data_IF_912262599997
#
_entry.id   IF_912262599997
#
_cell.length_a   1.000
_cell.length_b   1.000
_cell.length_c   1.000
_cell.angle_alpha   90.00
_cell.angle_beta   90.00
_cell.angle_gamma   90.00
#
_symmetry.space_group_name_H-M   'P 1'
#
loop_
_entity.id
_entity.type
_entity.pdbx_description
1 polymer ?
#
# COMPACT_ATOMS: atom_id res chain seq x y z
N UNK A 1 65.53 -1.11 44.02
CA UNK A 1 64.55 0.39 43.61
C UNK A 1 65.10 0.54 42.38
N UNK A 2 63.91 0.04 41.35
CA UNK A 2 64.19 0.08 40.05
C UNK A 2 62.93 0.37 39.48
N UNK A 3 62.39 1.94 39.03
CA UNK A 3 61.30 2.56 38.59
C UNK A 3 61.35 2.42 37.24
N UNK A 4 59.96 1.87 37.48
CA UNK A 4 59.43 1.41 35.99
C UNK A 4 58.64 2.81 35.77
N UNK A 5 58.95 3.30 34.34
CA UNK A 5 58.04 4.40 33.70
C UNK A 5 57.00 3.95 32.91
N UNK A 6 55.62 3.98 33.00
CA UNK A 6 54.41 3.55 32.22
C UNK A 6 54.70 4.17 30.87
N UNK A 7 54.34 3.66 29.57
CA UNK A 7 54.58 3.81 28.70
C UNK A 7 53.20 4.12 28.31
N UNK A 8 52.61 5.54 28.09
CA UNK A 8 51.92 5.97 26.72
C UNK A 8 51.37 5.29 25.88
N UNK A 9 50.31 4.81 25.19
CA UNK A 9 49.94 4.35 24.42
C UNK A 9 49.05 5.56 23.69
N UNK A 10 49.21 6.48 23.03
CA UNK A 10 48.34 7.06 22.07
C UNK A 10 48.06 6.39 21.16
N UNK A 11 46.61 6.25 21.16
CA UNK A 11 45.66 5.59 19.96
C UNK A 11 45.59 6.83 19.36
N UNK A 12 45.72 7.26 18.07
CA UNK A 12 45.55 7.89 16.83
C UNK A 12 44.08 7.44 16.23
N UNK A 13 43.34 8.14 17.01
CA UNK A 13 41.96 7.70 16.21
C UNK A 13 42.05 8.99 15.05
N UNK A 14 42.47 8.29 13.87
CA UNK A 14 42.01 9.22 12.86
C UNK A 14 40.97 9.81 12.96
N UNK A 15 40.37 10.79 13.08
CA UNK A 15 39.08 11.24 12.24
C UNK A 15 38.58 11.26 11.25
N UNK A 16 38.27 10.37 10.59
CA UNK A 16 37.91 10.66 9.49
C UNK A 16 36.71 12.10 8.90
N UNK A 17 37.77 13.30 8.30
CA UNK A 17 36.70 14.14 7.99
C UNK A 17 35.46 13.39 6.56
N UNK A 18 34.30 13.49 7.25
CA UNK A 18 33.25 13.24 6.47
C UNK A 18 33.22 14.24 6.11
N UNK A 19 33.93 14.91 4.52
CA UNK A 19 33.04 15.64 3.74
C UNK A 19 32.07 15.74 3.92
N UNK A 20 31.50 17.40 4.25
CA UNK A 20 30.21 17.68 4.03
C UNK A 20 29.60 17.25 2.99
N UNK A 21 28.66 15.90 2.19
CA UNK A 21 27.85 16.23 1.23
C UNK A 21 27.54 17.32 0.80
N UNK A 22 27.27 17.41 -0.35
CA UNK A 22 26.21 18.46 -0.74
C UNK A 22 25.20 18.37 -0.49
N UNK A 23 24.28 19.21 -0.63
CA UNK A 23 22.66 19.41 0.21
C UNK A 23 22.00 18.36 -1.36
N UNK A 24 22.07 16.92 -1.38
CA UNK A 24 21.33 16.06 -1.85
C UNK A 24 19.81 15.80 -1.20
N UNK A 25 19.57 16.93 -1.00
CA UNK A 25 17.76 16.75 -0.53
C UNK A 25 17.07 15.86 0.84
N UNK A 26 18.24 15.60 1.44
CA UNK A 26 18.32 14.35 2.67
C UNK A 26 18.50 13.23 1.89
N UNK A 27 19.10 13.06 1.12
CA UNK A 27 19.62 11.54 0.53
C UNK A 27 20.82 11.60 1.07
N UNK A 28 21.05 10.17 1.56
CA UNK A 28 22.95 10.05 2.26
C UNK A 28 23.36 9.06 1.63
N UNK A 29 24.79 9.15 1.31
CA UNK A 29 25.56 7.78 0.48
C UNK A 29 26.56 8.17 1.08
N UNK A 30 27.30 6.90 1.22
CA UNK A 30 28.18 5.97 2.06
C UNK A 30 28.88 5.17 1.39
N UNK A 31 30.09 4.55 1.98
CA UNK A 31 30.91 3.27 1.77
C UNK A 31 30.35 2.45 2.47
N UNK A 32 29.94 1.19 2.49
CA UNK A 32 29.28 0.32 3.26
C UNK A 32 30.38 -0.32 3.97
N UNK A 33 30.49 -0.83 5.14
CA UNK A 33 31.21 -1.52 5.65
C UNK A 33 33.14 -1.06 5.17
N UNK A 34 32.62 -0.28 4.63
CA UNK A 34 34.69 -0.09 3.92
C UNK A 34 36.02 1.02 5.14
N UNK A 35 36.96 0.55 4.99
CA UNK A 35 37.60 0.77 5.98
C UNK A 35 39.08 1.42 5.66
N UNK A 36 39.14 1.06 4.31
CA UNK A 36 40.62 1.54 2.92
C UNK A 36 40.38 3.75 2.82
N UNK A 37 40.95 3.24 1.82
CA UNK A 37 41.73 4.42 0.81
C UNK A 37 40.63 5.11 0.38
N UNK A 38 39.33 4.22 -0.45
CA UNK A 38 38.40 4.64 -1.44
C UNK A 38 37.78 5.83 -1.10
N UNK A 39 37.10 6.87 -1.20
CA UNK A 39 36.02 7.95 -0.98
C UNK A 39 34.66 8.00 -2.23
N UNK A 40 33.94 8.40 -1.82
CA UNK A 40 32.84 8.76 -2.03
C UNK A 40 32.25 10.06 -2.70
N UNK A 41 31.78 10.62 -3.81
CA UNK A 41 31.51 12.09 -3.69
C UNK A 41 30.05 11.49 -4.39
N UNK A 42 29.04 12.50 -4.53
CA UNK A 42 27.56 12.73 -4.85
C UNK A 42 27.05 13.95 -5.70
N UNK A 43 26.54 14.07 -5.95
CA UNK A 43 25.69 15.20 -6.73
C UNK A 43 24.48 15.01 -7.25
N UNK A 44 23.44 16.20 -7.05
CA UNK A 44 22.13 16.35 -7.25
C UNK A 44 22.53 16.25 -8.81
N UNK A 45 21.38 15.69 -10.08
CA UNK A 45 21.15 16.41 -11.37
C UNK A 45 19.72 16.46 -11.76
N UNK A 46 19.13 16.78 -10.59
CA UNK A 46 17.87 17.54 -10.72
C UNK A 46 16.88 16.70 -10.06
N UNK A 47 15.48 17.09 -9.81
CA UNK A 47 14.53 16.65 -8.62
C UNK A 47 14.53 14.81 -8.85
N UNK A 48 15.04 14.10 -8.02
CA UNK A 48 14.99 12.66 -7.81
C UNK A 48 15.29 12.05 -8.85
N UNK A 49 16.74 12.76 -8.91
CA UNK A 49 17.97 12.26 -9.84
C UNK A 49 19.52 12.86 -9.27
N UNK A 50 20.18 11.44 -9.04
CA UNK A 50 21.16 11.87 -8.56
C UNK A 50 22.53 10.91 -9.06
N UNK A 51 23.58 10.98 -9.03
CA UNK A 51 25.02 10.98 -9.86
C UNK A 51 25.93 10.67 -8.61
N UNK A 52 26.61 9.47 -8.27
CA UNK A 52 27.23 9.24 -7.26
C UNK A 52 28.70 8.19 -7.76
N UNK A 53 29.73 9.04 -7.09
CA UNK A 53 31.20 8.41 -7.90
C UNK A 53 32.46 7.80 -7.33
N UNK A 54 32.43 6.55 -7.00
CA UNK A 54 33.75 6.00 -6.06
C UNK A 54 35.38 6.45 -6.60
N UNK A 55 36.09 7.18 -5.71
CA UNK A 55 37.24 7.13 -6.16
C UNK A 55 38.47 6.32 -5.52
N UNK A 56 38.34 5.36 -5.81
CA UNK A 56 39.42 3.83 -5.56
C UNK A 56 40.32 4.29 -4.63
N UNK A 57 41.12 5.41 -4.70
CA UNK A 57 42.71 5.60 -4.32
C UNK A 57 43.77 4.78 -5.16
N UNK A 58 43.53 3.59 -5.85
CA UNK A 58 44.09 2.19 -5.84
C UNK A 58 43.51 1.30 -5.35
N UNK A 59 42.92 1.49 -4.18
CA UNK A 59 41.89 0.32 -3.83
C UNK A 59 41.21 -0.90 -4.73
N UNK A 60 41.86 -1.72 -4.68
CA UNK A 60 40.56 -2.88 -5.78
C UNK A 60 39.95 -4.14 -4.77
N UNK A 61 39.84 -3.83 -3.80
CA UNK A 61 38.56 -4.36 -2.88
C UNK A 61 37.42 -4.17 -4.03
N UNK A 62 36.38 -5.03 -3.78
CA UNK A 62 35.20 -5.46 -3.61
C UNK A 62 34.71 -4.20 -2.71
N UNK A 63 33.55 -3.09 -3.07
CA UNK A 63 32.49 -2.68 -2.25
C UNK A 63 31.46 -2.08 -2.57
N UNK A 64 30.81 -1.75 -1.92
CA UNK A 64 29.16 -1.75 -1.77
C UNK A 64 28.87 0.54 -1.50
N UNK A 65 28.13 1.04 -1.94
CA UNK A 65 27.74 1.87 -1.69
C UNK A 65 26.31 2.17 -1.04
N UNK A 66 26.46 2.65 -0.16
CA UNK A 66 24.75 2.67 0.22
C UNK A 66 23.91 3.85 0.46
N UNK A 67 22.99 4.06 0.09
CA UNK A 67 22.05 4.86 -0.61
C UNK A 67 20.68 4.85 0.45
N UNK A 68 20.44 6.34 1.45
CA UNK A 68 19.73 6.10 1.94
C UNK A 68 18.54 7.60 1.60
N UNK A 69 17.46 7.24 0.70
CA UNK A 69 16.25 7.83 0.47
C UNK A 69 15.28 8.21 1.24
N UNK A 70 15.14 9.78 1.34
CA UNK A 70 14.79 10.44 2.93
C UNK A 70 12.55 9.92 2.44
N UNK A 71 11.96 9.45 3.39
CA UNK A 71 10.43 9.22 3.56
C UNK A 71 10.15 9.79 3.69
N UNK A 72 10.68 11.03 4.64
CA UNK A 72 9.98 12.18 5.38
C UNK A 72 10.68 13.18 4.98
N UNK A 73 9.52 14.93 5.42
CA UNK A 73 10.02 15.86 4.62
C UNK A 73 9.24 16.34 3.17
N UNK A 74 10.12 17.53 2.67
CA UNK A 74 9.78 18.14 1.47
C UNK A 74 10.44 17.35 -0.12
N UNK A 75 11.57 16.68 0.05
CA UNK A 75 12.01 15.49 -1.17
C UNK A 75 11.65 14.29 -0.55
N UNK A 76 10.45 13.78 -0.54
CA UNK A 76 10.02 12.47 0.06
C UNK A 76 10.18 11.62 -1.59
N UNK A 77 11.32 10.60 -1.37
CA UNK A 77 11.37 10.25 -3.32
C UNK A 77 10.41 9.22 -2.83
N UNK A 78 9.70 8.42 -4.47
CA UNK A 78 9.05 7.77 -4.56
C UNK A 78 9.69 6.33 -4.49
N UNK A 79 9.61 5.53 -3.93
CA UNK A 79 10.93 4.53 -3.79
C UNK A 79 10.90 3.08 -4.74
N UNK A 80 8.96 3.24 -4.91
CA UNK A 80 9.05 2.33 -5.86
C UNK A 80 9.49 2.08 -6.81
N UNK A 81 9.54 3.40 -7.68
CA UNK A 81 9.86 4.08 -9.21
C UNK A 81 11.12 4.23 -9.11
N UNK A 82 11.98 3.96 -7.93
CA UNK A 82 13.74 3.63 -8.26
C UNK A 82 14.25 3.42 -8.57
N UNK A 83 15.43 3.42 -10.22
CA UNK A 83 16.41 2.45 -10.43
C UNK A 83 17.67 3.06 -10.22
N UNK A 84 18.75 2.18 -10.87
CA UNK A 84 20.11 2.60 -10.40
C UNK A 84 21.01 1.96 -11.63
N UNK A 85 21.56 3.23 -12.47
CA UNK A 85 22.51 2.48 -13.66
C UNK A 85 23.44 2.96 -13.37
N UNK A 86 24.48 2.29 -14.39
CA UNK A 86 25.76 2.77 -14.71
C UNK A 86 26.01 4.38 -15.07
N UNK A 87 27.22 4.63 -15.54
CA UNK A 87 27.32 5.77 -16.64
C UNK A 87 27.03 5.45 -18.21
N UNK A 88 26.69 4.04 -18.36
CA UNK A 88 26.37 3.67 -19.85
C UNK A 88 25.00 3.90 -19.64
N UNK A 89 24.13 3.95 -18.78
CA UNK A 89 22.87 3.67 -19.14
C UNK A 89 22.28 2.24 -18.57
N UNK A 90 23.26 1.26 -18.27
CA UNK A 90 23.04 -0.01 -18.14
C UNK A 90 21.93 0.14 -16.88
N UNK A 91 20.67 -0.87 -16.62
CA UNK A 91 20.51 -1.38 -15.27
C UNK A 91 21.22 -2.47 -14.39
N UNK A 92 21.48 -1.79 -12.96
CA UNK A 92 22.58 -2.24 -12.09
C UNK A 92 21.69 -3.05 -11.19
N UNK A 93 22.49 -4.28 -11.22
CA UNK A 93 21.76 -4.93 -10.09
C UNK A 93 22.19 -5.03 -8.67
N UNK A 94 21.19 -4.44 -8.10
CA UNK A 94 21.14 -3.76 -6.57
C UNK A 94 20.20 -3.88 -5.70
N UNK A 95 20.84 -4.39 -4.20
CA UNK A 95 20.29 -4.77 -3.15
C UNK A 95 19.10 -3.85 -2.68
N UNK A 96 18.26 -4.39 -2.32
CA UNK A 96 16.84 -3.40 -1.83
C UNK A 96 16.40 -3.91 -0.25
N UNK A 97 16.51 -2.76 0.10
CA UNK A 97 15.67 -2.98 1.68
C UNK A 97 15.17 -2.14 2.40
N UNK A 98 14.23 -1.90 3.63
CA UNK A 98 13.57 -1.28 4.38
C UNK A 98 12.29 -1.70 4.21
N UNK A 99 11.14 -1.25 4.97
CA UNK A 99 10.16 -1.27 4.28
C UNK A 99 9.27 -0.80 3.15
N UNK A 100 9.87 0.29 2.79
CA UNK A 100 9.54 1.26 1.44
C UNK A 100 10.57 0.92 0.26
N UNK A 101 11.77 -0.11 0.31
CA UNK A 101 12.92 0.05 -0.47
C UNK A 101 13.50 1.20 -0.42
N UNK A 102 13.46 2.22 0.85
CA UNK A 102 14.46 3.07 0.58
C UNK A 102 15.99 2.90 0.51
N UNK A 103 16.39 1.92 1.52
CA UNK A 103 17.78 1.43 1.33
C UNK A 103 18.13 0.81 0.30
N UNK A 104 19.32 1.13 -0.58
CA UNK A 104 19.98 0.93 -1.85
C UNK A 104 21.41 0.57 -1.29
N UNK A 105 21.64 -0.64 -1.98
CA UNK A 105 23.16 -1.28 -1.47
C UNK A 105 23.83 -1.33 -2.57
N UNK A 106 24.42 -0.58 -3.93
CA UNK A 106 24.56 -0.78 -4.86
C UNK A 106 25.95 -1.14 -5.01
N UNK A 107 26.71 -2.47 -5.61
CA UNK A 107 28.38 -2.72 -5.68
C UNK A 107 28.62 -1.83 -6.94
N UNK A 108 29.81 -1.81 -6.00
CA UNK A 108 30.81 -1.13 -7.32
C UNK A 108 31.86 -2.26 -7.68
N UNK A 109 32.26 -1.85 -8.80
CA UNK A 109 33.20 -3.30 -9.59
C UNK A 109 34.36 -2.67 -9.69
N UNK A 110 35.21 -3.06 -10.80
CA UNK A 110 36.56 -2.31 -11.46
C UNK A 110 35.77 -1.69 -12.44
N UNK A 111 34.77 -2.22 -13.61
CA UNK A 111 34.13 -1.39 -14.41
C UNK A 111 33.04 -0.45 -14.21
N UNK A 112 32.69 -0.59 -12.86
CA UNK A 112 31.83 0.56 -12.49
C UNK A 112 32.09 1.54 -11.37
N UNK A 113 32.20 2.72 -11.52
CA UNK A 113 33.11 3.61 -10.64
C UNK A 113 32.13 4.69 -10.02
N UNK A 114 31.16 4.85 -11.30
CA UNK A 114 29.96 5.59 -11.23
C UNK A 114 28.94 5.16 -11.33
N UNK A 115 27.60 5.88 -10.73
CA UNK A 115 26.32 5.38 -10.90
C UNK A 115 25.68 6.81 -11.02
N UNK A 116 24.00 6.24 -10.90
CA UNK A 116 23.08 7.30 -10.93
C UNK A 116 21.95 6.56 -10.25
N UNK A 117 21.41 7.49 -9.48
CA UNK A 117 20.20 6.82 -8.90
C UNK A 117 18.96 7.75 -9.54
N UNK A 118 17.72 7.23 -10.34
CA UNK A 118 16.73 7.96 -10.40
C UNK A 118 15.39 7.60 -10.66
N UNK A 119 14.16 8.15 -10.29
CA UNK A 119 13.13 8.09 -10.59
C UNK A 119 12.62 7.72 -11.82
N UNK A 120 12.38 6.99 -12.32
CA UNK A 120 11.65 6.44 -13.68
C UNK A 120 10.05 6.76 -13.67
N UNK A 121 9.58 7.16 -15.05
CA UNK A 121 8.28 7.40 -15.18
C UNK A 121 7.65 5.55 -15.20
N UNK A 122 6.47 5.39 -14.40
CA UNK A 122 5.79 4.19 -14.44
C UNK A 122 5.46 4.10 -15.50
N UNK A 123 5.62 2.53 -16.55
CA UNK A 123 5.09 1.77 -17.52
C UNK A 123 3.32 2.14 -17.97
N UNK A 124 2.73 1.87 -16.71
CA UNK A 124 1.01 2.27 -16.95
C UNK A 124 1.21 3.32 -15.87
N UNK A 125 0.34 4.66 -16.50
CA UNK A 125 0.03 5.72 -16.15
C UNK A 125 -1.13 5.40 -15.06
N UNK A 126 -0.83 5.97 -13.80
CA UNK A 126 -1.44 5.81 -12.25
C UNK A 126 -2.76 6.89 -13.37
N UNK A 127 -4.14 6.20 -12.67
CA UNK A 127 -5.18 6.64 -12.67
C UNK A 127 -5.33 8.44 -12.58
N UNK A 128 -5.68 9.44 -13.34
CA UNK A 128 -5.51 11.17 -12.91
C UNK A 128 -5.99 10.90 -11.58
N UNK A 129 -5.44 11.65 -10.74
CA UNK A 129 -6.42 12.33 -9.87
C UNK A 129 -7.32 13.53 -10.02
N UNK A 130 -8.35 13.78 -9.81
CA UNK A 130 -9.53 14.82 -9.79
C UNK A 130 -9.43 15.50 -8.82
N UNK A 131 -9.86 16.82 -8.47
CA UNK A 131 -10.11 17.48 -7.64
C UNK A 131 -11.79 17.17 -6.61
N UNK A 132 -11.61 17.57 -5.66
CA UNK A 132 -13.16 17.83 -4.93
C UNK A 132 -13.90 18.58 -5.65
N UNK A 133 -13.61 19.19 -6.90
CA UNK A 133 -14.85 19.82 -7.46
C UNK A 133 -15.25 18.69 -8.82
N UNK A 134 -14.44 18.29 -9.34
CA UNK A 134 -14.94 17.36 -9.76
C UNK A 134 -15.62 16.35 -9.52
N UNK A 135 -15.92 15.89 -8.61
CA UNK A 135 -16.48 15.02 -7.90
C UNK A 135 -18.12 15.86 -6.99
N UNK A 136 -18.08 16.95 -7.89
CA UNK A 136 -19.29 17.71 -6.64
C UNK A 136 -19.96 18.68 -7.89
N UNK A 137 -21.36 18.16 -8.01
CA UNK A 137 -22.19 19.49 -8.71
C UNK A 137 -22.93 19.84 -7.75
N UNK A 138 -23.15 21.28 -7.33
CA UNK A 138 -23.96 22.14 -7.63
C UNK A 138 -24.98 22.67 -8.26
N UNK A 139 -25.77 22.43 -8.70
CA UNK A 139 -26.95 22.78 -9.53
C UNK A 139 -28.09 24.06 -9.50
N UNK A 140 -27.62 25.09 -9.47
CA UNK A 140 -28.63 26.12 -9.17
C UNK A 140 -29.73 26.26 -10.48
N UNK A 141 -30.02 25.73 -11.12
CA UNK A 141 -31.13 24.94 -11.92
C UNK A 141 -32.64 24.17 -10.68
N UNK A 142 -32.39 23.70 -10.57
CA UNK A 142 -33.29 22.73 -9.71
C UNK A 142 -32.84 22.53 -8.36
N UNK A 143 -31.71 23.38 -7.90
CA UNK A 143 -31.39 23.67 -6.62
C UNK A 143 -30.67 22.00 -5.75
N UNK A 144 -30.30 21.28 -6.34
CA UNK A 144 -30.20 19.86 -6.26
C UNK A 144 -28.61 19.89 -6.27
N UNK A 145 -27.94 19.07 -5.12
CA UNK A 145 -25.93 18.81 -4.91
C UNK A 145 -25.96 17.25 -5.32
N UNK A 146 -25.36 16.74 -6.00
CA UNK A 146 -25.06 15.18 -6.29
C UNK A 146 -23.38 15.29 -5.60
N UNK A 147 -22.96 14.45 -5.33
CA UNK A 147 -21.01 14.07 -4.76
C UNK A 147 -20.87 12.42 -5.00
N UNK A 148 -19.93 12.56 -5.25
CA UNK A 148 -19.16 11.27 -4.84
C UNK A 148 -18.54 10.78 -3.54
N UNK A 149 -19.14 9.99 -2.68
CA UNK A 149 -18.69 9.97 -1.01
C UNK A 149 -17.65 9.69 -0.68
N UNK A 150 -17.02 10.18 -0.01
CA UNK A 150 -15.40 9.94 0.59
C UNK A 150 -15.23 8.65 1.04
N UNK A 151 -16.46 7.41 1.37
CA UNK A 151 -16.20 6.20 1.94
C UNK A 151 -18.09 5.86 1.30
N UNK A 152 -18.10 4.30 1.28
CA UNK A 152 -19.19 3.48 0.89
C UNK A 152 -20.26 4.66 2.32
N UNK A 153 -21.85 4.39 1.46
CA UNK A 153 -22.62 4.20 2.57
C UNK A 153 -22.75 5.25 3.66
N UNK A 154 -22.05 6.44 3.79
CA UNK A 154 -22.33 7.25 4.69
C UNK A 154 -20.99 7.05 5.87
N UNK A 155 -20.04 6.35 5.69
CA UNK A 155 -18.90 6.01 6.21
C UNK A 155 -18.32 7.31 6.76
N UNK A 156 -17.66 7.52 7.41
CA UNK A 156 -16.65 8.36 7.37
C UNK A 156 -15.32 8.09 7.25
N UNK A 157 -15.01 6.94 7.33
CA UNK A 157 -13.04 6.44 7.56
C UNK A 157 -13.70 5.21 7.59
N UNK A 158 -12.20 3.91 7.03
CA UNK A 158 -12.09 2.97 6.57
C UNK A 158 -11.58 2.27 7.69
N UNK A 159 -11.27 0.92 7.46
CA UNK A 159 -10.51 0.29 8.60
C UNK A 159 -10.15 -1.39 7.33
N UNK A 160 -8.71 -1.67 7.30
CA UNK A 160 -8.46 -2.75 7.16
C UNK A 160 -7.76 -3.61 8.09
N UNK A 161 -8.26 -5.05 8.27
CA UNK A 161 -7.30 -5.42 8.86
C UNK A 161 -6.82 -6.75 8.88
N UNK A 162 -4.90 -6.69 8.50
CA UNK A 162 -4.28 -7.26 7.84
C UNK A 162 -3.61 -8.52 8.87
N UNK A 163 -2.88 -9.87 8.39
CA UNK A 163 -2.47 -10.41 8.81
C UNK A 163 -1.32 -11.18 7.95
N UNK A 164 -0.02 -11.52 8.66
CA UNK A 164 0.68 -11.73 8.05
C UNK A 164 1.06 -13.23 7.98
N UNK A 165 2.03 -13.63 7.18
CA UNK A 165 2.94 -14.85 7.35
C UNK A 165 2.40 -16.33 7.12
N UNK A 166 0.74 -16.68 6.62
CA UNK A 166 -0.16 -17.55 6.76
C UNK A 166 -0.24 -18.37 7.78
N UNK A 167 0.11 -17.66 9.13
CA UNK A 167 -0.21 -18.73 10.28
C UNK A 167 -1.39 -19.38 10.28
N UNK A 168 -1.36 -20.92 11.14
CA UNK A 168 -2.41 -21.69 10.92
C UNK A 168 -3.36 -20.92 12.43
N UNK A 169 -3.05 -20.18 12.89
CA UNK A 169 -4.17 -18.91 13.96
C UNK A 169 -4.83 -18.68 12.94
N UNK A 170 -4.56 -18.50 11.47
CA UNK A 170 -5.10 -17.40 10.87
C UNK A 170 -6.64 -18.07 11.00
N UNK A 171 -6.11 -19.51 10.13
CA UNK A 171 -7.68 -20.46 9.98
C UNK A 171 -8.58 -20.89 11.37
N UNK A 172 -7.28 -21.19 12.51
CA UNK A 172 -8.38 -22.05 13.41
C UNK A 172 -8.77 -20.81 14.89
N UNK A 173 -8.10 -19.41 14.58
CA UNK A 173 -8.33 -18.28 15.71
C UNK A 173 -9.04 -16.66 14.94
N UNK A 174 -8.19 -16.27 13.95
CA UNK A 174 -8.39 -14.94 13.48
C UNK A 174 -9.66 -15.01 12.71
N UNK A 175 -9.97 -15.94 11.30
CA UNK A 175 -10.90 -15.86 10.52
C UNK A 175 -12.52 -16.30 11.14
N UNK A 176 -12.17 -17.43 12.39
CA UNK A 176 -13.49 -17.32 13.32
C UNK A 176 -13.89 -16.43 13.85
N UNK A 177 -12.76 -15.48 14.29
CA UNK A 177 -13.21 -14.32 15.41
C UNK A 177 -13.78 -13.34 14.57
N UNK A 178 -13.05 -13.32 13.31
CA UNK A 178 -13.60 -12.12 12.45
C UNK A 178 -14.77 -12.22 12.39
N UNK A 179 -15.41 -13.55 11.71
CA UNK A 179 -16.67 -13.72 11.17
C UNK A 179 -17.60 -13.35 12.59
N UNK A 180 -17.41 -13.84 13.96
CA UNK A 180 -18.06 -13.69 15.02
C UNK A 180 -18.72 -12.14 15.20
N UNK A 181 -17.73 -11.17 14.83
CA UNK A 181 -17.67 -9.42 14.73
C UNK A 181 -18.39 -9.32 13.55
N UNK A 182 -18.47 -10.30 12.25
CA UNK A 182 -19.10 -9.90 10.99
C UNK A 182 -17.82 -8.89 10.12
N UNK A 183 -16.60 -9.10 10.05
CA UNK A 183 -15.67 -8.04 9.82
C UNK A 183 -14.90 -9.19 9.00
N UNK A 184 -14.46 -8.12 7.79
CA UNK A 184 -13.68 -8.66 6.74
C UNK A 184 -12.36 -8.49 6.73
N UNK A 185 -11.42 -9.55 6.90
CA UNK A 185 -10.00 -9.51 6.99
C UNK A 185 -8.76 -10.21 5.81
N UNK A 186 -7.41 -9.67 5.46
CA UNK A 186 -6.72 -9.55 4.86
C UNK A 186 -5.75 -10.72 5.28
N UNK A 187 -5.51 -11.34 4.18
CA UNK A 187 -4.60 -11.95 4.76
C UNK A 187 -3.31 -12.61 3.30
N UNK A 188 -2.24 -11.54 4.12
CA UNK A 188 -0.85 -11.87 3.43
C UNK A 188 -0.36 -13.14 3.71
N UNK A 189 -0.63 -14.09 2.13
CA UNK A 189 0.19 -15.20 2.60
C UNK A 189 1.11 -15.43 1.63
N UNK A 190 1.80 -16.64 2.23
CA UNK A 190 3.06 -17.30 1.22
C UNK A 190 3.05 -18.27 0.81
N UNK A 191 2.33 -18.51 -0.99
CA UNK A 191 1.81 -19.73 -0.84
C UNK A 191 2.85 -20.34 -1.86
N UNK A 192 3.73 -20.64 -1.79
CA UNK A 192 5.29 -20.98 -2.37
C UNK A 192 5.35 -22.33 -1.68
N UNK A 193 5.91 -23.76 -2.30
CA UNK A 193 6.00 -25.12 -2.01
C UNK A 193 7.07 -24.87 -0.73
N UNK A 194 6.91 -25.64 0.16
CA UNK A 194 7.87 -25.65 1.65
C UNK A 194 10.00 -25.81 0.34
N UNK A 195 10.31 -25.23 1.43
CA UNK A 195 11.75 -25.36 0.93
C UNK A 195 12.54 -25.84 1.87
N UNK A 196 13.32 -26.75 1.70
CA UNK A 196 14.32 -27.23 2.70
C UNK A 196 15.07 -26.15 3.80
N UNK A 197 15.22 -26.47 4.88
CA UNK A 197 15.81 -25.50 5.82
C UNK A 197 15.17 -24.02 5.74
N UNK A 198 14.08 -24.25 5.56
CA UNK A 198 13.31 -22.67 5.73
C UNK A 198 12.56 -22.97 7.04
N UNK A 199 12.63 -21.72 7.87
CA UNK A 199 11.92 -21.52 9.06
C UNK A 199 10.26 -20.98 8.72
N UNK A 200 9.84 -20.78 7.92
CA UNK A 200 8.54 -19.88 7.21
C UNK A 200 7.64 -21.04 7.76
N UNK A 201 6.45 -20.31 8.73
CA UNK A 201 5.11 -21.38 8.15
C UNK A 201 4.78 -21.48 6.82
N UNK A 202 4.42 -23.01 7.22
CA UNK A 202 3.96 -23.27 5.46
C UNK A 202 2.34 -23.89 5.45
N UNK A 203 1.60 -23.36 6.62
CA UNK A 203 0.46 -23.49 6.99
C UNK A 203 -0.93 -23.77 5.49
N UNK A 204 0.09 -22.59 4.46
CA UNK A 204 -0.97 -21.79 2.88
C UNK A 204 -0.97 -23.37 2.12
N UNK A 205 0.32 -24.06 2.07
CA UNK A 205 0.74 -25.15 1.43
C UNK A 205 0.00 -26.71 2.10
N UNK A 206 -0.07 -26.67 3.30
CA UNK A 206 -0.79 -27.84 4.21
C UNK A 206 -1.83 -27.66 4.90
N UNK A 207 -2.44 -26.74 4.37
CA UNK A 207 -4.05 -25.75 4.99
C UNK A 207 -4.63 -25.85 3.50
N UNK A 208 -4.04 -25.89 2.68
CA UNK A 208 -4.89 -25.35 1.17
C UNK A 208 -6.25 -25.80 1.13
N UNK A 209 -6.67 -27.06 1.25
CA UNK A 209 -7.72 -27.21 0.98
C UNK A 209 -8.96 -25.65 2.47
N UNK A 210 -8.58 -26.18 3.43
CA UNK A 210 -8.81 -25.10 4.60
C UNK A 210 -9.02 -24.00 3.86
N UNK A 211 -7.74 -23.00 3.22
CA UNK A 211 -8.14 -21.45 2.72
C UNK A 211 -8.57 -21.54 1.39
N UNK A 212 -9.13 -22.90 0.46
CA UNK A 212 -9.89 -23.08 -0.68
C UNK A 212 -11.24 -22.65 0.19
N UNK A 213 -11.54 -23.45 0.97
CA UNK A 213 -12.74 -23.39 1.84
C UNK A 213 -13.34 -21.96 1.64
N UNK A 214 -12.31 -21.61 2.59
CA UNK A 214 -12.60 -19.42 3.24
C UNK A 214 -12.62 -18.61 2.07
N UNK A 215 -12.22 -18.93 1.20
CA UNK A 215 -12.24 -18.06 -0.41
C UNK A 215 -13.47 -18.61 -1.06
N UNK A 216 -13.83 -19.84 -1.33
CA UNK A 216 -15.48 -20.01 -1.57
C UNK A 216 -16.47 -18.86 -0.67
N UNK A 217 -16.45 -18.96 0.34
CA UNK A 217 -17.38 -18.49 1.28
C UNK A 217 -17.26 -16.62 1.21
N UNK A 218 -15.73 -15.99 0.80
CA UNK A 218 -16.05 -14.71 0.21
C UNK A 218 -16.01 -13.71 1.11
N UNK A 219 -15.89 -14.03 2.25
CA UNK A 219 -15.41 -12.99 3.37
C UNK A 219 -14.46 -12.99 3.70
N UNK A 220 -13.60 -13.11 2.93
CA UNK A 220 -12.24 -12.88 3.54
C UNK A 220 -11.26 -13.15 2.32
N UNK A 221 -10.30 -12.07 2.17
CA UNK A 221 -9.47 -11.66 1.01
C UNK A 221 -7.83 -12.33 1.33
N UNK A 222 -7.51 -12.89 0.41
CA UNK A 222 -5.53 -13.36 0.08
C UNK A 222 -5.16 -12.04 -0.32
N UNK A 223 -4.03 -11.84 -0.38
CA UNK A 223 -3.13 -11.04 -0.55
C UNK A 223 -1.86 -11.39 -0.34
N UNK A 224 -0.57 -10.74 -1.18
CA UNK A 224 0.50 -11.58 -1.71
C UNK A 224 1.48 -11.33 -0.86
N UNK A 225 2.32 -12.30 0.12
CA UNK A 225 3.14 -12.27 0.99
C UNK A 225 4.38 -12.41 0.02
N UNK A 226 5.00 -12.58 -0.94
CA UNK A 226 5.87 -13.33 -1.62
C UNK A 226 5.65 -14.53 -1.73
N UNK A 227 6.66 -15.58 -2.20
CA UNK A 227 6.05 -16.89 -2.35
C UNK A 227 6.59 -17.49 -1.12
N UNK A 228 7.70 -17.06 -0.57
CA UNK A 228 8.66 -17.91 0.65
C UNK A 228 8.98 -16.92 1.58
N UNK A 229 8.94 -15.82 1.79
CA UNK A 229 9.70 -14.43 2.43
C UNK A 229 10.67 -14.74 2.74
N UNK A 230 11.50 -15.24 1.70
CA UNK A 230 13.14 -15.07 1.84
C UNK A 230 13.68 -14.11 1.25
N UNK A 231 13.36 -13.05 0.20
CA UNK A 231 13.91 -12.00 -0.72
C UNK A 231 14.47 -12.87 -1.90
N UNK A 232 15.05 -12.13 -2.54
CA UNK A 232 15.21 -12.38 -3.93
C UNK A 232 16.84 -12.08 -4.17
N UNK A 233 17.07 -12.73 -5.30
CA UNK A 233 19.19 -12.57 -5.83
C UNK A 233 18.60 -12.30 -7.10
N UNK A 234 17.91 -11.61 -7.71
CA UNK A 234 17.61 -11.26 -9.05
C UNK A 234 16.94 -11.36 -9.51
N UNK A 235 16.72 -10.63 -10.48
CA UNK A 235 14.78 -10.49 -11.60
C UNK A 235 14.35 -11.82 -11.78
N UNK A 236 14.59 -13.21 -11.84
CA UNK A 236 14.04 -14.84 -12.03
C UNK A 236 13.67 -14.92 -11.04
N UNK A 237 14.50 -14.63 -9.68
CA UNK A 237 13.89 -15.09 -8.52
C UNK A 237 12.53 -14.14 -7.90
N UNK A 238 13.23 -12.14 -7.92
CA UNK A 238 11.61 -11.61 -7.60
C UNK A 238 10.51 -11.84 -9.06
N UNK A 239 10.66 -12.58 -10.10
CA UNK A 239 9.15 -12.90 -11.17
C UNK A 239 8.88 -14.33 -9.90
N UNK A 240 9.25 -14.94 -9.89
CA UNK A 240 9.18 -16.24 -8.96
C UNK A 240 8.33 -16.01 -7.74
N UNK A 241 9.44 -15.25 -6.87
CA UNK A 241 8.52 -15.03 -5.39
C UNK A 241 7.32 -14.11 -5.48
N UNK A 242 7.50 -13.02 -6.42
CA UNK A 242 6.13 -12.21 -6.62
C UNK A 242 5.43 -13.00 -7.53
N UNK A 243 5.68 -13.28 -8.87
CA UNK A 243 4.57 -13.81 -9.77
C UNK A 243 3.97 -15.18 -9.60
N UNK A 244 4.98 -16.02 -9.05
CA UNK A 244 3.95 -17.52 -8.34
C UNK A 244 3.12 -17.47 -7.26
N UNK A 245 3.66 -16.81 -6.33
CA UNK A 245 2.65 -16.12 -5.32
C UNK A 245 1.55 -15.60 -6.15
N UNK A 246 1.24 -14.43 -7.14
CA UNK A 246 0.01 -13.70 -7.00
C UNK A 246 -0.52 -14.81 -8.26
N UNK A 247 0.03 -15.86 -8.86
CA UNK A 247 -0.87 -17.12 -9.97
C UNK A 247 -1.33 -18.13 -9.19
N UNK A 248 -0.91 -18.33 -7.39
CA UNK A 248 -1.53 -19.27 -6.91
C UNK A 248 -2.83 -18.72 -5.96
N UNK A 249 -2.99 -17.40 -5.87
CA UNK A 249 -4.05 -16.62 -5.12
C UNK A 249 -4.84 -16.70 -6.01
N UNK A 250 -4.58 -16.25 -7.65
CA UNK A 250 -5.57 -15.93 -8.93
C UNK A 250 -6.40 -17.46 -8.27
N UNK A 251 -5.66 -18.36 -8.34
CA UNK A 251 -6.40 -20.17 -8.78
C UNK A 251 -7.62 -20.14 -7.74
N UNK A 252 -7.79 -19.60 -6.59
CA UNK A 252 -8.15 -19.78 -5.56
C UNK A 252 -9.31 -18.43 -5.64
N UNK A 253 -9.21 -17.71 -6.33
CA UNK A 253 -9.94 -16.20 -6.56
C UNK A 253 -10.89 -16.03 -7.60
N UNK A 254 -11.06 -17.44 -8.59
CA UNK A 254 -11.49 -17.15 -9.98
C UNK A 254 -13.05 -16.71 -10.30
N UNK A 255 -12.43 -15.59 -11.15
CA UNK A 255 -13.79 -14.88 -11.46
C UNK A 255 -14.03 -12.99 -11.06
N UNK A 256 -12.80 -13.25 -9.61
CA UNK A 256 -12.47 -11.50 -9.28
C UNK A 256 -11.75 -10.92 -9.82
N UNK A 257 -11.81 -10.06 -9.45
CA UNK A 257 -10.56 -8.63 -9.76
C UNK A 257 -8.92 -9.36 -9.39
N UNK A 258 -7.91 -9.01 -10.35
CA UNK A 258 -6.69 -9.39 -9.63
C UNK A 258 -6.32 -8.86 -9.08
N UNK A 259 -6.84 -7.48 -8.86
CA UNK A 259 -6.08 -6.54 -8.19
C UNK A 259 -5.93 -6.96 -6.62
N UNK A 260 -4.51 -6.87 -5.96
CA UNK A 260 -4.51 -7.53 -4.64
C UNK A 260 -3.55 -6.86 -3.96
N UNK A 261 -3.31 -6.40 -2.89
CA UNK A 261 -2.15 -5.86 -2.04
C UNK A 261 -0.76 -6.51 -2.10
N UNK A 262 0.22 -6.37 -2.48
CA UNK A 262 2.01 -6.69 -1.89
C UNK A 262 2.40 -6.33 -1.03
N UNK A 263 2.70 -6.98 -0.04
CA UNK A 263 3.64 -6.62 1.11
C UNK A 263 5.10 -7.87 1.28
N UNK A 264 5.99 -7.12 0.69
CA UNK A 264 6.87 -8.06 0.27
C UNK A 264 7.98 -8.78 1.93
N UNK A 265 7.18 -8.24 3.20
CA UNK A 265 7.77 -8.55 4.59
C UNK A 265 8.81 -7.92 5.01
N UNK A 266 9.26 -7.35 6.70
CA UNK A 266 10.44 -6.98 6.86
C UNK A 266 11.86 -7.81 7.32
N UNK A 267 12.96 -7.18 6.84
CA UNK A 267 14.14 -8.26 7.21
C UNK A 267 14.75 -9.32 6.14
N UNK A 268 13.64 -9.01 5.17
CA UNK A 268 14.19 -9.55 3.64
C UNK A 268 14.59 -8.65 2.79
N UNK A 269 16.03 -9.00 2.25
CA UNK A 269 16.49 -8.27 1.13
C UNK A 269 16.38 -8.89 -0.61
N UNK A 270 16.21 -7.89 -1.46
CA UNK A 270 15.85 -8.33 -2.31
C UNK A 270 16.48 -7.37 -3.57
N UNK A 271 17.36 -8.76 -4.58
CA UNK A 271 18.37 -7.73 -5.26
C UNK A 271 17.62 -7.70 -6.83
N UNK A 272 17.45 -6.95 -7.62
CA UNK A 272 16.84 -6.45 -8.78
C UNK A 272 17.40 -5.56 -9.24
N UNK A 273 18.13 -5.68 -10.99
CA UNK A 273 18.04 -4.35 -11.85
C UNK A 273 16.75 -3.56 -12.12
N UNK A 274 15.28 -3.56 -11.90
CA UNK A 274 13.94 -3.29 -11.93
C UNK A 274 13.76 -2.77 -10.45
N UNK A 275 12.38 -1.62 -10.73
CA UNK A 275 11.84 -0.84 -9.58
C UNK A 275 10.54 -1.89 -9.03
N UNK A 276 9.93 -1.82 -8.08
CA UNK A 276 9.22 -2.27 -7.37
C UNK A 276 7.63 -2.47 -8.06
N UNK A 277 7.99 -0.81 -8.97
CA UNK A 277 6.48 -0.70 -9.81
C UNK A 277 6.62 -1.77 -10.74
N UNK A 278 7.70 -2.27 -11.30
CA UNK A 278 7.59 -2.76 -12.96
C UNK A 278 6.55 -4.27 -12.18
N UNK A 279 7.23 -4.37 -11.07
CA UNK A 279 6.36 -5.98 -10.38
C UNK A 279 4.88 -5.39 -10.33
N UNK A 280 4.91 -4.37 -9.31
CA UNK A 280 3.53 -4.00 -9.35
C UNK A 280 2.32 -3.90 -10.08
N UNK A 281 3.07 -3.59 -11.25
CA UNK A 281 2.27 -3.22 -12.52
C UNK A 281 1.96 -4.55 -13.28
N UNK A 282 2.98 -5.79 -13.24
CA UNK A 282 3.20 -6.93 -13.98
C UNK A 282 1.80 -7.45 -13.58
N UNK A 283 1.88 -7.81 -12.05
CA UNK A 283 0.98 -8.40 -11.39
C UNK A 283 -0.30 -7.99 -10.88
N UNK A 284 -0.36 -7.19 -11.23
CA UNK A 284 -1.85 -6.36 -10.84
C UNK A 284 -1.91 -5.91 -9.32
N UNK A 285 -0.67 -5.46 -8.75
CA UNK A 285 -0.50 -5.12 -7.30
C UNK A 285 -0.39 -4.27 -6.86
N UNK A 286 -0.85 -2.98 -5.72
CA UNK A 286 -0.63 -2.13 -5.12
C UNK A 286 0.24 -2.35 -3.71
N UNK A 287 1.04 -1.64 -3.13
CA UNK A 287 1.66 -1.60 -2.25
C UNK A 287 1.61 -1.61 -1.09
N UNK A 288 1.56 -2.21 -0.04
CA UNK A 288 0.74 -2.46 1.02
C UNK A 288 1.84 -2.54 2.28
N UNK A 289 3.23 -2.39 1.86
CA UNK A 289 4.72 -2.57 2.84
C UNK A 289 4.45 -1.42 3.77
N UNK A 290 3.80 -0.49 3.80
CA UNK A 290 3.91 0.89 4.97
C UNK A 290 2.14 1.08 5.52
N UNK A 291 2.79 2.22 6.62
CA UNK A 291 1.28 3.04 6.75
C UNK A 291 0.48 1.86 7.77
N UNK A 292 0.54 0.83 7.66
CA UNK A 292 0.20 0.16 9.21
C UNK A 292 0.64 -0.46 10.40
N UNK A 293 -0.30 -0.01 11.50
CA UNK A 293 -0.19 -0.25 13.00
C UNK A 293 -0.09 -1.47 13.08
N UNK A 294 1.30 -1.94 13.63
CA UNK A 294 1.37 -3.26 14.07
C UNK A 294 0.42 -3.44 15.74
N UNK A 295 0.19 -4.39 15.72
CA UNK A 295 -0.78 -4.54 16.66
C UNK A 295 -0.25 -6.12 17.53
N UNK A 296 0.72 -6.64 17.51
CA UNK A 296 1.66 -7.36 18.26
C UNK A 296 1.89 -7.28 19.55
N UNK A 297 1.39 -8.02 20.97
CA UNK A 297 1.70 -7.38 21.97
C UNK A 297 3.28 -7.21 22.20
N UNK A 298 4.08 -8.04 21.36
CA UNK A 298 5.26 -6.94 21.75
C UNK A 298 5.71 -6.40 21.47
N UNK A 299 5.10 -5.25 20.74
CA UNK A 299 5.23 -4.13 20.70
C UNK A 299 4.63 -2.76 21.96
N UNK A 300 3.94 -3.67 22.95
CA UNK A 300 3.48 -3.15 24.17
C UNK A 300 2.28 -2.25 23.87
N UNK A 301 1.32 -2.06 24.62
CA UNK A 301 0.40 -1.26 24.56
C UNK A 301 -0.44 -0.90 23.26
N UNK A 302 -0.75 -2.10 22.51
CA UNK A 302 -0.79 -1.94 21.22
C UNK A 302 -2.27 -1.63 21.36
N UNK A 303 -3.19 -2.31 22.17
CA UNK A 303 -5.04 -2.26 21.97
C UNK A 303 -4.94 -0.13 22.34
N UNK A 304 -4.76 0.19 23.04
CA UNK A 304 -4.83 2.08 23.50
C UNK A 304 -4.11 2.15 22.15
N UNK A 305 -2.87 2.45 21.50
CA UNK A 305 -2.20 2.83 20.57
C UNK A 305 -3.36 2.70 19.29
N UNK A 306 -4.00 1.54 18.65
CA UNK A 306 -4.57 1.37 18.12
C UNK A 306 -6.41 2.20 18.41
N UNK A 307 -6.95 2.77 19.71
CA UNK A 307 -8.05 2.86 19.91
C UNK A 307 -7.74 4.56 19.35
N UNK A 308 -6.06 5.38 19.66
CA UNK A 308 -6.08 6.49 19.29
C UNK A 308 -5.42 6.91 17.58
N UNK A 309 -5.23 5.95 17.56
CA UNK A 309 -5.18 6.01 15.71
C UNK A 309 -6.48 5.61 15.43
N UNK A 310 -7.46 4.83 15.53
CA UNK A 310 -8.64 5.15 14.92
C UNK A 310 -9.74 6.06 14.87
N UNK A 311 -9.39 6.71 16.41
CA UNK A 311 -10.17 8.14 16.76
C UNK A 311 -9.72 8.51 15.39
N UNK A 312 -7.97 9.24 15.32
CA UNK A 312 -7.58 10.01 14.47
C UNK A 312 -7.97 10.19 12.95
N UNK A 313 -8.26 8.71 12.45
CA UNK A 313 -8.48 8.43 11.07
C UNK A 313 -9.96 8.62 11.25
N UNK A 314 -11.18 8.64 11.95
CA UNK A 314 -12.43 8.47 12.26
C UNK A 314 -12.47 10.49 12.18
N UNK A 315 -11.72 10.71 12.78
CA UNK A 315 -11.84 12.70 12.77
C UNK A 315 -11.30 12.83 11.50
N UNK A 316 -10.29 13.02 10.98
CA UNK A 316 -9.43 13.11 9.74
C UNK A 316 -10.47 12.05 8.35
N UNK A 317 -11.59 11.15 8.41
CA UNK A 317 -11.73 10.54 7.40
C UNK A 317 -10.55 9.71 6.65
N UNK A 318 -10.07 9.10 7.16
CA UNK A 318 -8.86 8.21 6.53
C UNK A 318 -8.96 7.00 6.85
N UNK A 319 -8.31 6.08 5.87
CA UNK A 319 -8.38 4.82 6.18
C UNK A 319 -7.35 4.56 7.16
N UNK A 320 -7.79 4.05 8.33
CA UNK A 320 -6.75 2.98 9.20
C UNK A 320 -6.53 1.45 8.79
N UNK A 321 -5.19 1.21 9.00
CA UNK A 321 -4.43 -0.35 8.06
C UNK A 321 -3.52 -0.48 9.33
N UNK A 322 -4.40 -1.87 10.21
CA UNK A 322 -3.58 -2.84 11.14
C UNK A 322 -3.09 -4.23 10.50
N UNK A 323 -2.03 -4.48 11.24
CA UNK A 323 -1.89 -5.65 11.08
C UNK A 323 -0.98 -6.98 12.44
N UNK A 324 -1.37 -7.61 12.00
CA UNK A 324 -1.38 -9.14 12.76
C UNK A 324 -0.30 -9.76 12.37
N UNK A 325 0.50 -10.66 13.05
CA UNK A 325 1.22 -11.07 12.54
C UNK A 325 0.55 -12.91 12.93
N UNK A 326 -0.29 -13.19 14.08
CA UNK A 326 -1.05 -14.56 14.59
C UNK A 326 -1.07 -14.53 15.77
N UNK A 327 -2.79 -15.02 16.22
CA UNK A 327 -3.36 -14.60 17.31
C UNK A 327 -2.49 -16.16 18.43
N UNK A 328 -2.67 -15.09 19.23
CA UNK A 328 -2.38 -16.30 20.41
C UNK A 328 -1.15 -16.51 21.34
N UNK A 329 -0.13 -16.72 19.92
CA UNK A 329 1.07 -17.66 20.04
C UNK A 329 2.43 -16.98 19.77
N UNK A 330 3.94 -16.46 20.35
CA UNK A 330 5.07 -15.72 19.97
C UNK A 330 5.02 -14.85 19.52
N UNK A 331 5.51 -14.16 18.43
CA UNK A 331 5.52 -13.01 17.94
C UNK A 331 3.73 -12.29 17.50
N UNK A 332 3.06 -12.63 18.65
CA UNK A 332 1.52 -12.60 18.36
C UNK A 332 0.72 -11.49 19.22
N UNK A 333 -0.69 -11.29 18.94
CA UNK A 333 -1.65 -10.43 19.83
C UNK A 333 -2.10 -11.96 20.48
N UNK A 334 -2.25 -11.47 21.37
CA UNK A 334 -3.61 -12.24 22.50
C UNK A 334 -4.49 -12.28 21.89
N UNK A 335 -5.60 -13.82 22.41
CA UNK A 335 -6.80 -13.53 22.09
C UNK A 335 -7.25 -12.47 22.27
N UNK A 336 -7.58 -12.18 23.68
CA UNK A 336 -8.02 -11.42 24.01
C UNK A 336 -7.87 -10.04 23.73
N UNK A 337 -6.74 -9.46 23.54
CA UNK A 337 -5.81 -7.99 23.11
C UNK A 337 -6.70 -7.90 21.72
N UNK A 338 -7.11 -9.11 20.30
CA UNK A 338 -7.43 -8.99 19.20
C UNK A 338 -8.89 -8.66 19.27
N UNK A 339 -9.56 -9.56 20.28
CA UNK A 339 -11.18 -9.16 20.62
C UNK A 339 -11.32 -7.88 21.31
N UNK A 340 -10.42 -7.33 21.99
CA UNK A 340 -10.63 -5.83 22.73
C UNK A 340 -10.72 -4.98 21.40
N UNK A 341 -9.44 -4.81 20.69
CA UNK A 341 -9.48 -3.81 19.32
C UNK A 341 -10.33 -4.36 18.05
N UNK A 342 -11.48 -5.43 18.52
CA UNK A 342 -12.48 -5.63 17.57
C UNK A 342 -13.43 -5.05 18.14
N UNK A 343 -13.45 -5.19 19.31
CA UNK A 343 -14.84 -4.65 20.16
C UNK A 343 -14.89 -2.65 20.24
N UNK A 344 -13.70 -2.47 20.25
CA UNK A 344 -13.51 -0.87 19.40
C UNK A 344 -13.74 -0.52 18.59
N UNK A 345 -12.98 -1.15 17.35
CA UNK A 345 -13.86 -0.96 16.12
C UNK A 345 -15.21 -1.47 15.83
N UNK A 346 -16.00 -2.13 16.70
CA UNK A 346 -17.45 -2.53 16.65
C UNK A 346 -18.14 -1.34 16.93
N UNK A 347 -17.91 -0.56 18.23
CA UNK A 347 -18.23 0.53 18.58
C UNK A 347 -18.52 2.07 17.41
N UNK A 348 -17.82 2.03 16.76
CA UNK A 348 -17.82 2.53 15.42
C UNK A 348 -18.12 2.21 14.13
N UNK A 349 -18.95 0.63 14.23
CA UNK A 349 -19.10 0.31 13.11
C UNK A 349 -20.16 1.15 12.11
N UNK A 350 -20.50 2.21 12.67
CA UNK A 350 -21.83 3.08 11.71
C UNK A 350 -21.49 4.03 11.24
N UNK A 351 -20.12 4.69 11.45
CA UNK A 351 -18.88 5.55 11.14
C UNK A 351 -18.00 4.86 10.55
N UNK A 352 -17.67 3.81 10.67
CA UNK A 352 -16.61 3.54 9.78
C UNK A 352 -16.74 1.99 8.96
N UNK A 353 -16.13 2.18 7.92
CA UNK A 353 -16.85 0.81 6.67
C UNK A 353 -14.56 -0.05 6.90
N UNK A 354 -15.25 -1.31 7.62
CA UNK A 354 -14.89 -2.35 7.87
C UNK A 354 -14.38 -2.82 6.69
N UNK A 355 -12.89 -3.38 5.69
CA UNK A 355 -13.32 -4.19 4.64
C UNK A 355 -11.67 -4.70 4.26
N UNK A 356 -11.79 -5.45 2.92
CA UNK A 356 -10.29 -5.94 2.85
C UNK A 356 -9.75 -5.03 2.27
N UNK A 357 -8.44 -5.04 2.31
CA UNK A 357 -7.35 -3.86 1.76
C UNK A 357 -7.11 -3.38 0.33
N UNK A 358 -7.94 -4.88 -0.69
CA UNK A 358 -8.21 -4.81 -1.83
C UNK A 358 -9.46 -3.74 -2.24
N UNK A 359 -10.58 -4.20 -1.36
CA UNK A 359 -11.85 -3.29 -1.57
C UNK A 359 -11.57 -1.93 -1.44
N UNK A 360 -10.83 -1.35 -0.16
CA UNK A 360 -10.47 -0.23 0.14
C UNK A 360 -9.59 0.33 -0.84
N UNK A 361 -9.06 0.17 -0.89
CA UNK A 361 -7.63 0.31 -2.09
C UNK A 361 -8.50 1.10 -3.35
N UNK A 362 -9.55 0.15 -3.89
CA UNK A 362 -10.56 -0.24 -4.71
C UNK A 362 -10.93 1.37 -5.08
N UNK A 363 -11.88 1.30 -4.04
CA UNK A 363 -12.63 2.56 -4.12
C UNK A 363 -12.36 4.23 -3.60
N UNK A 364 -10.86 4.04 -3.38
CA UNK A 364 -10.20 5.39 -3.16
C UNK A 364 -9.86 5.56 -4.40
N UNK A 365 -9.33 4.44 -5.27
CA UNK A 365 -8.66 4.73 -7.02
C UNK A 365 -9.55 5.19 -7.18
N UNK A 366 -10.69 4.47 -7.60
CA UNK A 366 -11.68 4.79 -8.37
C UNK A 366 -12.66 6.13 -8.34
N UNK A 367 -13.06 6.41 -6.65
CA UNK A 367 -13.10 7.85 -6.24
C UNK A 367 -12.58 8.95 -6.98
N UNK A 368 -11.21 8.70 -6.55
CA UNK A 368 -10.03 10.12 -6.23
C UNK A 368 -9.60 9.64 -8.15
N UNK A 369 -10.30 9.21 -9.07
CA UNK A 369 -10.11 9.39 -10.63
C UNK A 369 -11.47 9.48 -11.08
N UNK A 370 -12.66 9.62 -10.41
CA UNK A 370 -13.66 9.45 -11.07
C UNK A 370 -13.94 11.17 -11.50
N UNK A 371 -14.86 11.67 -12.05
CA UNK A 371 -15.61 13.21 -12.63
C UNK A 371 -17.08 12.98 -12.55
N UNK A 372 -17.29 13.40 -11.90
CA UNK A 372 -19.12 13.93 -12.31
C UNK A 372 -19.18 14.94 -13.33
N UNK A 373 -20.16 15.37 -14.44
CA UNK A 373 -20.17 16.63 -15.01
C UNK A 373 -21.52 16.78 -15.28
N UNK A 374 -22.33 18.03 -14.55
CA UNK A 374 -23.94 18.34 -15.38
C UNK A 374 -24.30 17.99 -16.95
N UNK A 375 -25.01 17.15 -17.23
CA UNK A 375 -25.39 16.97 -18.53
C UNK A 375 -26.58 18.07 -18.89
N UNK A 376 -27.60 18.39 -18.33
CA UNK A 376 -28.51 18.95 -18.24
C UNK A 376 -29.05 18.57 -16.61
N UNK A 377 -29.90 20.10 -16.68
CA UNK A 377 -31.51 20.22 -15.22
C UNK A 377 -32.70 20.68 -15.23
N UNK A 378 -33.49 20.21 -15.24
CA UNK A 378 -34.76 21.52 -14.77
C UNK A 378 -35.35 21.87 -13.28
N UNK A 379 -36.69 22.20 -13.41
CA UNK A 379 -36.86 22.05 -11.88
C UNK A 379 -37.23 20.66 -11.18
N UNK A 380 -37.04 19.77 -11.66
CA UNK A 380 -37.91 17.98 -11.61
C UNK A 380 -36.48 17.22 -11.76
N UNK A 381 -35.46 17.80 -12.33
CA UNK A 381 -34.67 16.68 -13.01
C UNK A 381 -33.41 17.02 -13.13
N UNK A 382 -32.32 16.14 -12.68
CA UNK A 382 -31.00 16.43 -13.04
C UNK A 382 -30.19 15.33 -13.91
N UNK A 383 -29.20 15.36 -14.63
CA UNK A 383 -28.85 14.19 -15.47
C UNK A 383 -27.24 14.96 -15.68
N UNK A 384 -26.56 13.49 -15.19
CA UNK A 384 -25.18 14.20 -14.85
C UNK A 384 -24.25 12.86 -15.86
N UNK A 385 -23.02 13.18 -16.44
CA UNK A 385 -21.94 11.95 -16.81
C UNK A 385 -21.27 11.65 -15.51
N UNK A 386 -20.92 10.25 -15.44
CA UNK A 386 -19.86 9.89 -14.46
C UNK A 386 -18.57 9.28 -15.06
N UNK A 387 -17.10 9.83 -15.25
CA UNK A 387 -16.46 9.16 -15.61
C UNK A 387 -15.53 8.59 -15.20
N UNK A 388 -15.38 6.98 -14.84
CA UNK A 388 -14.09 6.79 -13.95
C UNK A 388 -12.87 6.25 -14.60
N UNK A 389 -11.57 6.74 -14.57
CA UNK A 389 -10.51 6.56 -15.53
C UNK A 389 -9.67 5.26 -14.84
N UNK A 390 -10.47 4.00 -14.62
CA UNK A 390 -9.83 2.88 -14.13
C UNK A 390 -10.04 1.67 -14.94
N UNK A 391 -9.16 0.51 -14.80
CA UNK A 391 -9.45 -0.24 -15.58
C UNK A 391 -10.90 -0.87 -14.91
N UNK A 392 -12.31 -0.80 -15.16
CA UNK A 392 -13.33 -2.18 -14.72
C UNK A 392 -12.55 -3.06 -14.49
N UNK A 393 -12.17 -4.37 -14.84
CA UNK A 393 -11.45 -5.85 -14.49
C UNK A 393 -10.78 -5.31 -13.39
N UNK A 394 -9.80 -4.98 -13.20
CA UNK A 394 -9.13 -4.09 -12.06
C UNK A 394 -9.91 -3.56 -10.48
N UNK A 395 -10.46 -2.54 -11.44
CA UNK A 395 -11.28 -1.39 -9.83
C UNK A 395 -12.42 -1.97 -10.60
N UNK A 396 -12.90 -2.53 -9.09
CA UNK A 396 -14.46 -3.03 -9.46
C UNK A 396 -15.55 -2.79 -8.14
N UNK A 397 -15.10 -1.74 -7.37
CA UNK A 397 -15.84 -1.72 -6.06
C UNK A 397 -16.84 -0.15 -6.56
N UNK A 398 -18.18 -0.28 -5.94
CA UNK A 398 -18.90 0.59 -6.23
C UNK A 398 -18.68 1.69 -5.58
N UNK A 399 -19.51 2.98 -6.08
CA UNK A 399 -19.18 4.04 -5.56
C UNK A 399 -20.59 4.42 -4.93
N UNK A 400 -20.29 5.06 -3.88
CA UNK A 400 -21.57 5.59 -3.26
C UNK A 400 -21.57 7.64 -4.13
N UNK A 401 -23.37 7.69 -4.50
CA UNK A 401 -23.42 9.09 -4.80
C UNK A 401 -24.02 9.81 -3.15
N UNK A 402 -23.74 10.44 -2.76
CA UNK A 402 -24.41 11.25 -2.23
C UNK A 402 -25.15 12.51 -2.81
N UNK A 403 -27.00 12.90 -2.46
CA UNK A 403 -27.21 13.21 -3.49
C UNK A 403 -28.08 13.94 -2.19
N UNK A 404 -28.13 16.08 -2.02
CA UNK A 404 -29.29 16.24 -1.64
C UNK A 404 -30.04 16.91 -2.30
N UNK A 405 -31.64 16.66 -2.31
CA UNK A 405 -31.74 16.86 -3.07
C UNK A 405 -32.77 18.74 -3.32
N UNK A 406 -33.10 19.03 -3.95
CA UNK A 406 -33.69 20.38 -4.24
C UNK A 406 -35.07 20.58 -2.64
N UNK A 407 -35.31 21.45 -2.59
CA UNK A 407 -36.15 21.98 -1.39
C UNK A 407 -37.33 21.83 -1.91
N UNK A 408 -37.71 21.42 -3.03
CA UNK A 408 -39.22 21.71 -3.87
C UNK A 408 -39.53 20.39 -3.97
N UNK A 409 -38.52 18.75 -3.66
CA UNK A 409 -38.06 17.83 -4.31
C UNK A 409 -38.88 16.89 -2.73
N UNK A 410 -39.71 16.14 -3.06
CA UNK A 410 -39.87 14.83 -2.16
C UNK A 410 -38.84 13.91 -1.52
N UNK A 411 -38.13 14.15 -0.36
CA UNK A 411 -37.01 12.95 -1.24
C UNK A 411 -37.32 11.65 -1.23
N UNK A 412 -38.56 10.81 -0.48
CA UNK A 412 -38.92 9.63 -0.96
C UNK A 412 -39.31 9.31 -2.26
N UNK A 413 -39.62 10.28 -3.22
CA UNK A 413 -39.98 10.09 -4.37
C UNK A 413 -38.42 10.04 -5.74
N UNK A 414 -37.62 10.38 -4.87
CA UNK A 414 -36.25 10.25 -6.01
C UNK A 414 -36.15 8.96 -6.41
N UNK A 415 -36.13 9.31 -7.07
CA UNK A 415 -35.50 8.21 -8.34
C UNK A 415 -33.88 8.35 -9.41
N UNK A 416 -33.26 7.30 -8.96
CA UNK A 416 -31.77 7.31 -9.68
C UNK A 416 -32.03 5.98 -10.92
N UNK A 417 -31.48 6.57 -11.89
CA UNK A 417 -31.71 5.72 -12.99
C UNK A 417 -30.47 5.98 -13.81
N UNK A 418 -29.56 5.00 -14.33
CA UNK A 418 -28.23 5.10 -15.34
C UNK A 418 -29.13 4.79 -16.74
N UNK A 419 -28.47 5.09 -17.87
CA UNK A 419 -28.27 4.81 -19.35
C UNK A 419 -28.91 4.29 -19.62
N UNK A 420 -29.03 2.97 -19.26
CA UNK A 420 -29.46 1.60 -19.72
C UNK A 420 -31.18 1.31 -18.68
N UNK A 421 -31.59 2.69 -17.92
CA UNK A 421 -32.59 3.00 -17.53
C UNK A 421 -33.25 2.11 -16.13
N UNK A 422 -31.45 1.29 -15.64
CA UNK A 422 -32.02 0.81 -15.03
C UNK A 422 -31.97 1.74 -13.29
N UNK A 423 -32.56 1.43 -12.15
CA UNK A 423 -33.12 2.39 -11.23
C UNK A 423 -31.99 1.61 -10.46
N UNK A 424 -31.53 2.69 -9.44
CA UNK A 424 -30.32 2.30 -8.34
C UNK A 424 -31.30 2.78 -7.11
N UNK A 425 -31.37 1.47 -6.16
CA UNK A 425 -32.10 2.10 -4.81
C UNK A 425 -30.91 3.21 -4.23
N UNK A 426 -31.85 4.35 -3.48
CA UNK A 426 -31.55 5.05 -2.38
C UNK A 426 -31.69 4.93 -1.15
N UNK A 427 -30.98 4.77 -0.50
CA UNK A 427 -31.75 4.71 1.05
C UNK A 427 -31.37 6.17 1.77
N UNK A 428 -32.20 7.06 2.38
CA UNK A 428 -32.76 7.93 2.43
C UNK A 428 -32.14 8.25 4.47
N UNK A 429 -31.45 9.69 4.60
CA UNK A 429 -31.15 9.38 5.72
C UNK A 429 -31.71 11.27 6.53
N UNK A 430 -32.71 11.29 6.71
CA UNK A 430 -33.04 13.06 7.00
C UNK A 430 -33.22 13.18 5.53
N UNK A 431 -32.50 14.37 5.33
CA UNK A 431 -32.96 14.68 3.30
C UNK A 431 -31.98 14.70 2.46
N UNK A 432 -31.04 13.71 2.80
CA UNK A 432 -29.78 13.27 2.00
C UNK A 432 -29.82 11.96 1.75
N UNK A 433 -29.96 11.59 0.43
CA UNK A 433 -30.00 9.48 -0.08
C UNK A 433 -28.30 9.88 -0.60
N UNK A 434 -28.26 8.38 -0.40
CA UNK A 434 -27.39 7.65 -0.70
C UNK A 434 -27.56 6.31 -1.65
N UNK A 435 -27.17 6.55 -3.04
CA UNK A 435 -26.96 5.40 -3.79
C UNK A 435 -25.90 5.04 -4.29
N UNK A 436 -25.94 3.81 -4.62
CA UNK A 436 -24.85 2.68 -4.90
C UNK A 436 -24.53 2.58 -6.39
N UNK A 437 -24.05 3.20 -7.27
CA UNK A 437 -23.66 2.94 -8.76
C UNK A 437 -22.36 2.48 -8.94
N UNK A 438 -22.58 1.44 -10.13
CA UNK A 438 -21.02 0.93 -10.27
C UNK A 438 -20.10 2.08 -10.81
N UNK A 439 -18.69 1.25 -10.66
CA UNK A 439 -17.56 2.37 -11.18
C UNK A 439 -17.67 2.09 -12.67
N UNK A 440 -17.97 2.21 -13.24
CA UNK A 440 -18.39 3.02 -14.73
C UNK A 440 -18.71 4.19 -15.44
N UNK A 441 -18.09 4.23 -16.43
CA UNK A 441 -18.84 5.53 -17.31
C UNK A 441 -20.20 5.13 -18.07
N UNK A 442 -21.24 6.31 -17.56
CA UNK A 442 -22.25 6.21 -18.13
C UNK A 442 -22.90 7.72 -17.41
N UNK A 443 -24.33 7.62 -18.11
CA UNK A 443 -24.91 8.96 -17.31
C UNK A 443 -25.77 8.31 -16.32
N UNK A 444 -26.35 9.29 -15.88
CA UNK A 444 -27.47 8.69 -14.74
C UNK A 444 -28.40 9.99 -14.65
N UNK A 445 -29.23 10.01 -14.43
CA UNK A 445 -30.56 10.79 -14.28
C UNK A 445 -30.99 10.71 -12.61
N UNK A 446 -31.17 11.69 -11.98
CA UNK A 446 -32.33 11.62 -10.65
C UNK A 446 -33.43 12.66 -11.51
N UNK A 447 -34.67 12.00 -10.86
CA UNK A 447 -35.33 13.07 -11.01
C UNK A 447 -36.73 12.74 -9.65
N UNK A 448 -37.17 13.71 -9.72
CA UNK A 448 -38.33 13.42 -8.13
C UNK A 448 -39.48 13.48 -8.76
N UNK A 449 -40.68 12.53 -8.58
CA UNK A 449 -42.05 12.62 -9.41
C UNK A 449 -42.40 13.40 -8.85
N UNK A 450 -43.65 13.73 -8.98
CA UNK A 450 -44.44 14.51 -8.84
C UNK A 450 -45.73 14.43 -8.02
#
# INVERSE_FOLDING_TARGET
>A
MKTLLPRLIFSLFAATLNAQSPDLDGVKVSLEGYSGTATISAASLGKFKLRAQVNRNGDTQPMNVRVELPKTGRNVWPTNDVEVRDEAGTAMLVQRSGIEWENLLVPITEKVGAFIVQVVEPLVSAPRATSEKDRLIQDATSGAEVRIANWPQGRVAALSIRFDDSHPTHLSKAIPILREYGFKGTFMVNPGPKEPGSRQSYSFETQHAEWEAVMKQGDMELANHSAHHRGARGDDEMESEIGSAAAAIWKLTPGKSKLMALNLGGGTRWETTRTLRHYLDKYHQFDASSGSLGMDDSYGGRVEAFRKALQTHLERGLWCRVHYHYIGEGLSSSEANFRAALDIAKQHQDKLWIASMADIHKYQTERNSAKITLVKSDANSLTFQLDCHTDVKLYDQSLTLEITPAAAWDASKVIVKDDDGQSHPATIEGTLLRCTVPPREGAYSITSAP
#
